data_IF_359992206925
#
_entry.id   IF_359992206925
#
_cell.length_a   1.000
_cell.length_b   1.000
_cell.length_c   1.000
_cell.angle_alpha   90.00
_cell.angle_beta   90.00
_cell.angle_gamma   90.00
#
_symmetry.space_group_name_H-M   'P 1'
#
loop_
_entity.id
_entity.type
_entity.pdbx_description
1 polymer ?
#
# COMPACT_ATOMS: atom_id res chain seq x y z
N UNK A 1 -30.04 3.10 -9.38
CA UNK A 1 -28.66 2.87 -9.16
C UNK A 1 -28.20 4.52 -8.95
N UNK A 2 -28.48 5.42 -7.59
CA UNK A 2 -27.78 6.65 -7.76
C UNK A 2 -27.26 6.25 -6.85
N UNK A 3 -25.64 7.43 -7.21
CA UNK A 3 -24.50 7.19 -6.70
C UNK A 3 -23.24 7.80 -7.84
N UNK A 4 -23.29 7.66 -8.83
CA UNK A 4 -22.64 8.48 -9.89
C UNK A 4 -22.12 9.71 -10.08
N UNK A 5 -21.83 10.68 -8.78
CA UNK A 5 -21.34 12.02 -8.62
C UNK A 5 -20.62 12.04 -9.52
N UNK A 6 -19.85 12.33 -10.78
CA UNK A 6 -18.59 12.35 -11.17
C UNK A 6 -17.77 13.71 -9.88
N UNK A 7 -18.03 13.99 -9.06
CA UNK A 7 -16.85 14.84 -7.88
C UNK A 7 -16.41 13.79 -7.35
N UNK A 8 -16.60 12.47 -7.16
CA UNK A 8 -16.11 11.73 -6.72
C UNK A 8 -15.47 10.41 -6.75
N UNK A 9 -14.64 10.00 -7.76
CA UNK A 9 -14.52 9.22 -8.20
C UNK A 9 -12.81 8.77 -7.49
N UNK A 10 -12.85 8.22 -6.28
CA UNK A 10 -12.26 7.95 -4.97
C UNK A 10 -12.59 6.72 -5.05
N UNK A 11 -11.32 5.58 -4.42
CA UNK A 11 -12.17 4.11 -3.81
C UNK A 11 -11.47 4.13 -3.01
N UNK A 12 -11.64 4.29 -1.80
CA UNK A 12 -11.50 3.88 -0.39
C UNK A 12 -11.40 2.16 0.02
N UNK A 13 -10.28 1.35 -0.01
CA UNK A 13 -9.91 -0.10 0.26
C UNK A 13 -9.03 -0.47 1.30
N UNK A 14 -9.66 -1.09 2.62
CA UNK A 14 -8.92 -1.59 3.74
C UNK A 14 -8.29 -2.83 2.67
N UNK A 15 -6.96 -3.67 2.80
CA UNK A 15 -6.69 -4.55 2.84
C UNK A 15 -5.51 -4.91 3.81
N UNK A 16 -5.35 -6.18 4.02
CA UNK A 16 -3.81 -6.45 4.52
C UNK A 16 -2.82 -6.47 4.66
N UNK A 17 -1.45 -5.52 4.76
CA UNK A 17 -0.58 -5.38 3.73
C UNK A 17 0.17 -6.41 3.59
N UNK A 18 0.36 -7.45 4.74
CA UNK A 18 0.94 -8.58 4.60
C UNK A 18 0.69 -9.66 3.09
N UNK A 19 -0.35 -9.67 2.88
CA UNK A 19 -1.31 -10.57 1.87
C UNK A 19 -0.60 -9.14 0.16
N UNK A 20 -0.76 -8.48 0.34
CA UNK A 20 -0.18 -7.46 -0.68
C UNK A 20 1.17 -7.62 -0.67
N UNK A 21 1.86 -7.77 0.33
CA UNK A 21 3.30 -7.55 0.41
C UNK A 21 3.77 -9.16 -0.30
N UNK A 22 3.30 -10.02 -0.08
CA UNK A 22 3.13 -11.56 -0.30
C UNK A 22 2.87 -11.65 -1.69
N UNK A 23 1.95 -10.86 -2.57
CA UNK A 23 1.59 -10.78 -3.73
C UNK A 23 2.94 -10.22 -4.79
N UNK A 24 3.03 -8.63 -4.00
CA UNK A 24 4.06 -8.35 -4.85
C UNK A 24 5.64 -8.73 -4.52
N UNK A 25 6.25 -9.66 -3.38
CA UNK A 25 7.44 -9.87 -3.56
C UNK A 25 7.38 -10.98 -5.24
N UNK A 26 6.48 -11.81 -5.63
CA UNK A 26 6.08 -12.50 -6.57
C UNK A 26 6.30 -11.44 -7.94
N UNK A 27 6.23 -10.31 -8.05
CA UNK A 27 5.97 -9.56 -9.14
C UNK A 27 7.73 -8.72 -9.11
N UNK A 28 8.37 -8.84 -8.02
CA UNK A 28 9.71 -7.97 -8.52
C UNK A 28 10.58 -9.00 -9.40
N UNK A 29 10.36 -10.36 -9.62
CA UNK A 29 11.22 -11.02 -10.98
C UNK A 29 10.13 -11.27 -12.08
N UNK A 30 8.74 -9.62 -12.11
CA UNK A 30 8.08 -10.55 -12.93
C UNK A 30 8.16 -9.40 -14.26
N UNK A 31 7.40 -9.38 -15.89
CA UNK A 31 7.67 -9.07 -16.48
C UNK A 31 6.78 -8.08 -16.81
N UNK A 32 5.33 -8.13 -16.16
CA UNK A 32 4.49 -7.62 -16.30
C UNK A 32 3.19 -7.78 -15.27
N UNK A 33 2.62 -6.81 -14.38
CA UNK A 33 1.98 -6.71 -13.26
C UNK A 33 0.43 -6.10 -13.76
N UNK A 34 -0.52 -6.92 -13.62
CA UNK A 34 -2.03 -6.58 -13.86
C UNK A 34 -2.39 -6.21 -12.22
N UNK A 35 -3.20 -5.27 -12.16
CA UNK A 35 -4.28 -4.81 -10.97
C UNK A 35 -5.30 -5.20 -11.34
N UNK A 36 -6.41 -5.54 -10.77
CA UNK A 36 -7.66 -5.57 -11.17
C UNK A 36 -8.31 -5.55 -9.97
N UNK A 37 -10.50 -4.93 -9.45
CA UNK A 37 -10.27 -4.87 -8.62
C UNK A 37 -11.52 -6.54 -9.37
N UNK A 38 -12.15 -7.40 -8.65
CA UNK A 38 -13.02 -8.22 -8.41
C UNK A 38 -14.36 -8.62 -7.67
N UNK A 39 -15.20 -8.91 -8.01
CA UNK A 39 -16.03 -9.03 -7.24
C UNK A 39 -17.02 -10.18 -7.51
N UNK A 40 -16.49 -11.19 -6.51
CA UNK A 40 -16.98 -12.83 -7.49
C UNK A 40 -17.85 -13.06 -5.86
N UNK A 41 -17.62 -13.44 -4.86
CA UNK A 41 -17.91 -13.88 -3.73
C UNK A 41 -17.57 -12.76 -2.84
N UNK A 42 -16.74 -11.99 -2.68
CA UNK A 42 -16.26 -11.15 -1.59
C UNK A 42 -15.35 -10.61 -2.92
N UNK A 43 -15.07 -8.69 -2.32
CA UNK A 43 -14.46 -7.86 -2.97
C UNK A 43 -12.86 -8.62 -2.75
N UNK A 44 -12.65 -8.68 -3.93
CA UNK A 44 -11.13 -9.05 -3.61
C UNK A 44 -10.29 -8.26 -4.81
N UNK A 45 -8.86 -7.92 -4.59
CA UNK A 45 -7.96 -7.19 -5.22
C UNK A 45 -7.56 -8.80 -6.18
N UNK A 46 -7.46 -8.24 -7.19
CA UNK A 46 -6.87 -9.16 -8.07
C UNK A 46 -5.55 -8.93 -8.46
N UNK A 47 -4.22 -9.36 -8.62
CA UNK A 47 -3.32 -9.04 -8.59
C UNK A 47 -2.86 -10.14 -9.38
N UNK A 48 -2.10 -9.78 -11.07
CA UNK A 48 -1.91 -11.11 -11.32
C UNK A 48 -0.54 -10.96 -12.51
N UNK A 49 0.33 -11.40 -12.13
CA UNK A 49 1.72 -11.13 -12.32
C UNK A 49 2.16 -12.13 -13.41
N UNK A 50 2.98 -12.04 -14.66
CA UNK A 50 3.69 -12.39 -15.51
C UNK A 50 5.01 -12.43 -14.98
N UNK A 51 5.65 -13.60 -15.49
CA UNK A 51 6.86 -14.13 -14.95
C UNK A 51 7.33 -14.73 -16.52
N UNK A 52 8.65 -13.82 -16.40
CA UNK A 52 9.91 -14.58 -17.37
C UNK A 52 9.72 -15.90 -17.60
N UNK A 53 9.61 -16.70 -18.79
CA UNK A 53 9.75 -17.83 -19.15
C UNK A 53 10.99 -18.42 -19.52
N UNK A 54 11.67 -19.36 -19.42
CA UNK A 54 12.78 -19.50 -20.19
C UNK A 54 12.48 -20.58 -21.19
N UNK A 55 11.16 -21.26 -20.84
CA UNK A 55 9.69 -22.03 -22.40
C UNK A 55 9.02 -21.20 -23.10
N UNK A 56 9.05 -21.03 -24.39
CA UNK A 56 7.92 -20.69 -25.15
C UNK A 56 6.40 -19.93 -24.42
N UNK A 57 6.22 -20.70 -22.94
CA UNK A 57 4.82 -20.10 -22.26
C UNK A 57 5.17 -19.00 -21.18
N UNK A 58 4.60 -18.42 -21.26
CA UNK A 58 4.33 -17.31 -20.20
C UNK A 58 3.56 -17.75 -18.86
N UNK A 59 4.57 -17.51 -17.52
CA UNK A 59 3.60 -18.34 -16.65
C UNK A 59 2.65 -17.03 -15.76
N UNK A 60 1.59 -17.26 -15.27
CA UNK A 60 0.78 -16.30 -15.34
C UNK A 60 0.00 -16.66 -13.85
N UNK A 61 0.99 -15.65 -12.75
CA UNK A 61 0.55 -16.24 -11.24
C UNK A 61 -0.57 -15.34 -10.78
N UNK A 62 -1.29 -15.57 -10.37
CA UNK A 62 -2.62 -14.57 -9.82
C UNK A 62 -2.59 -14.52 -8.14
N UNK A 63 -2.99 -13.92 -7.83
CA UNK A 63 -2.92 -13.29 -6.12
C UNK A 63 -4.12 -12.91 -6.06
N UNK A 64 -5.52 -13.20 -5.01
CA UNK A 64 -6.67 -12.64 -4.77
C UNK A 64 -6.83 -12.58 -3.56
N UNK A 65 -6.66 -10.98 -3.31
CA UNK A 65 -6.49 -10.35 -1.91
C UNK A 65 -7.73 -10.45 -1.20
N UNK A 66 -8.43 -10.47 -0.78
CA UNK A 66 -9.40 -9.93 0.28
C UNK A 66 -9.39 -8.65 0.78
N UNK A 67 -10.36 -7.42 0.12
CA UNK A 67 -10.43 -5.92 0.85
C UNK A 67 -12.11 -5.73 0.96
N UNK A 68 -11.75 -5.38 2.28
CA UNK A 68 -12.87 -4.34 2.57
C UNK A 68 -13.29 -2.95 1.95
N UNK A 69 -14.29 -2.60 0.81
CA UNK A 69 -14.80 -1.22 0.43
C UNK A 69 -15.33 -0.38 1.38
N UNK A 70 -14.50 0.61 1.73
CA UNK A 70 -15.00 1.72 3.06
C UNK A 70 -15.63 2.56 2.39
N UNK A 71 -17.03 2.19 2.93
CA UNK A 71 -18.34 3.63 2.79
C UNK A 71 -17.49 4.85 2.95
N UNK A 72 -18.39 5.61 1.61
CA UNK A 72 -18.20 6.94 1.54
C UNK A 72 -18.11 7.87 2.86
N UNK A 73 -19.31 7.22 3.61
CA UNK A 73 -19.16 8.38 4.91
C UNK A 73 -18.16 8.44 6.04
N UNK A 74 -16.77 7.20 5.98
CA UNK A 74 -15.49 7.62 6.40
C UNK A 74 -14.52 7.70 5.68
N UNK A 75 -14.83 8.53 4.58
CA UNK A 75 -13.42 9.07 3.60
C UNK A 75 -13.70 10.26 4.04
N UNK A 76 -14.12 10.87 4.94
CA UNK A 76 -13.36 12.26 5.02
C UNK A 76 -12.51 12.25 6.10
N UNK A 77 -12.01 10.91 7.39
CA UNK A 77 -11.23 10.66 8.43
C UNK A 77 -9.74 9.92 7.25
N UNK A 78 -9.96 9.76 6.18
CA UNK A 78 -9.27 9.04 5.28
C UNK A 78 -8.27 10.10 4.34
N UNK A 79 -9.22 11.24 4.37
CA UNK A 79 -8.06 12.30 3.44
C UNK A 79 -6.62 12.84 4.19
N UNK A 80 -5.86 12.89 3.39
CA UNK A 80 -4.51 13.69 3.60
C UNK A 80 -4.56 14.71 4.47
N UNK A 81 -4.00 14.80 5.78
CA UNK A 81 -3.76 15.79 6.78
C UNK A 81 -3.00 17.11 6.24
N UNK A 82 -3.41 18.03 6.19
CA UNK A 82 -3.23 19.18 6.15
C UNK A 82 -1.49 19.20 6.72
N UNK A 83 -0.60 19.21 5.82
CA UNK A 83 0.72 20.15 5.87
C UNK A 83 0.63 21.50 6.83
N UNK A 84 0.65 21.53 8.63
CA UNK A 84 0.81 23.19 8.74
C UNK A 84 2.19 23.62 8.04
N UNK A 85 2.53 24.74 8.05
CA UNK A 85 3.68 25.86 7.73
C UNK A 85 4.77 25.18 8.41
N UNK A 86 5.88 25.02 8.49
CA UNK A 86 7.11 24.57 9.38
C UNK A 86 7.48 25.89 9.74
N UNK A 87 8.01 26.11 11.17
CA UNK A 87 8.91 26.62 10.99
C UNK A 87 10.19 26.65 10.98
N UNK A 88 10.89 25.55 10.62
CA UNK A 88 11.99 25.00 10.53
C UNK A 88 12.39 23.67 10.05
N UNK A 89 12.79 24.09 8.22
CA UNK A 89 13.08 22.73 7.64
C UNK A 89 14.24 22.25 7.68
N UNK A 90 14.99 21.20 7.98
CA UNK A 90 16.10 20.69 7.82
C UNK A 90 16.21 19.13 7.16
N UNK A 91 17.05 19.06 5.89
CA UNK A 91 17.45 17.67 5.25
C UNK A 91 17.68 16.99 6.14
N UNK A 92 16.69 15.64 5.70
CA UNK A 92 17.03 14.27 6.89
C UNK A 92 18.40 13.53 6.67
N UNK A 93 19.49 13.30 7.17
CA UNK A 93 20.63 12.76 7.37
C UNK A 93 20.34 10.88 6.79
N UNK A 94 20.88 10.24 6.52
CA UNK A 94 20.79 8.93 5.62
C UNK A 94 20.37 7.90 6.99
N UNK A 95 18.63 7.55 6.58
CA UNK A 95 17.89 6.98 7.35
C UNK A 95 18.29 6.09 7.76
N UNK A 96 19.70 5.07 6.91
CA UNK A 96 19.75 3.64 8.07
C UNK A 96 21.14 4.70 9.67
N UNK A 97 21.73 5.27 9.23
CA UNK A 97 22.05 6.00 10.45
C UNK A 97 21.29 6.58 11.18
N UNK A 98 20.26 7.09 10.96
CA UNK A 98 19.28 7.14 11.86
C UNK A 98 18.39 6.41 12.59
N UNK A 99 18.10 5.18 11.83
CA UNK A 99 17.33 3.97 12.30
C UNK A 99 18.49 3.47 13.49
N UNK A 100 19.74 3.49 13.25
CA UNK A 100 20.57 3.05 14.08
C UNK A 100 21.17 3.49 15.29
N UNK A 101 21.23 5.06 15.48
CA UNK A 101 20.84 5.69 16.53
C UNK A 101 19.33 5.25 17.34
N UNK A 102 18.26 5.78 16.88
CA UNK A 102 17.15 5.41 17.76
C UNK A 102 17.05 4.03 18.29
N UNK A 103 17.51 2.85 17.42
CA UNK A 103 17.55 1.64 17.80
C UNK A 103 18.31 1.60 19.16
N UNK A 104 19.12 2.34 19.12
CA UNK A 104 20.42 1.73 20.39
C UNK A 104 19.42 2.90 21.43
N UNK A 105 19.25 4.14 21.36
CA UNK A 105 18.74 4.97 22.58
C UNK A 105 17.22 4.64 23.02
N UNK A 106 16.19 3.55 22.05
CA UNK A 106 15.05 2.93 22.71
C UNK A 106 15.40 2.02 23.68
N UNK A 107 17.02 1.65 23.95
CA UNK A 107 16.87 0.25 24.87
C UNK A 107 17.52 1.57 26.27
N UNK A 108 17.87 2.55 25.74
CA UNK A 108 18.01 3.87 27.41
C UNK A 108 16.73 4.40 27.32
N UNK A 109 16.00 4.97 26.91
CA UNK A 109 14.53 5.11 26.78
C UNK A 109 13.64 5.70 26.15
N UNK A 110 12.31 5.35 26.50
CA UNK A 110 10.99 5.35 25.55
C UNK A 110 10.81 6.97 25.21
N UNK A 111 11.58 7.59 25.32
CA UNK A 111 11.39 9.02 24.93
C UNK A 111 12.41 9.53 24.02
N UNK A 112 12.97 10.13 23.20
CA UNK A 112 13.72 10.59 22.11
C UNK A 112 13.75 12.09 22.52
N UNK A 113 12.61 12.79 22.95
CA UNK A 113 12.68 14.16 23.32
C UNK A 113 11.76 14.22 24.13
N UNK A 114 12.36 15.12 25.08
CA UNK A 114 11.68 15.34 26.56
C UNK A 114 11.04 17.39 26.56
#
# INVERSE_FOLDING_TARGET
MEGVAAEHNEIYLELVPENLSRALKTAQSAKAVKIKLTNKHCPCLRVAVELPSLSSSSRIVTHDIPVGVIPRRLWSDFREPSVPDFDVSIYLPALKTMKSVVERMKNLSNSIVS
#
